data_IF_560081895754
#
_entry.id   IF_560081895754
#
_cell.length_a   1.000
_cell.length_b   1.000
_cell.length_c   1.000
_cell.angle_alpha   90.00
_cell.angle_beta   90.00
_cell.angle_gamma   90.00
#
_symmetry.space_group_name_H-M   'P 1'
#
loop_
_entity.id
_entity.type
_entity.pdbx_description
1 polymer ?
#
# COMPACT_ATOMS: atom_id res chain seq x y z
N UNK A 1 6.80 -8.21 -11.33
CA UNK A 1 5.81 -8.88 -10.17
C UNK A 1 6.37 -8.34 -9.08
N UNK A 2 5.40 -7.81 -7.53
CA UNK A 2 6.19 -7.66 -6.73
C UNK A 2 6.30 -8.71 -5.78
N UNK A 3 7.29 -8.94 -4.82
CA UNK A 3 7.04 -9.72 -4.00
C UNK A 3 7.87 -9.38 -2.53
N UNK A 4 7.80 -9.44 -1.69
CA UNK A 4 7.66 -9.12 -0.29
C UNK A 4 9.35 -9.86 -0.20
N UNK A 5 10.03 -8.46 -0.13
CA UNK A 5 11.83 -9.13 0.72
C UNK A 5 12.28 -9.94 1.90
N UNK A 6 10.82 -9.87 2.81
CA UNK A 6 11.25 -10.39 4.26
C UNK A 6 10.20 -12.03 3.96
N UNK A 7 9.21 -11.63 3.84
CA UNK A 7 8.60 -13.26 3.53
C UNK A 7 8.65 -14.04 2.54
N UNK A 8 8.76 -13.28 1.18
CA UNK A 8 8.49 -13.91 -0.16
C UNK A 8 7.22 -13.81 -0.54
N UNK A 9 5.92 -13.55 0.56
CA UNK A 9 4.63 -13.27 -0.32
C UNK A 9 4.43 -12.20 -1.38
N UNK A 10 3.22 -12.56 -1.96
CA UNK A 10 2.66 -12.10 -3.64
C UNK A 10 1.67 -11.17 -2.97
N UNK A 11 0.86 -10.92 -2.05
CA UNK A 11 -0.30 -9.87 -1.48
C UNK A 11 0.37 -8.65 -1.02
N UNK A 12 0.22 -7.93 -2.22
CA UNK A 12 1.56 -6.51 -2.15
C UNK A 12 0.19 -4.96 -2.41
N UNK A 13 0.06 -4.80 -1.33
CA UNK A 13 -0.58 -3.52 -1.47
C UNK A 13 0.35 -2.25 -1.80
N UNK A 14 -0.45 -1.28 -2.28
CA UNK A 14 0.42 -0.33 -2.78
C UNK A 14 -0.03 1.01 -1.90
N UNK A 15 1.10 1.87 -1.18
CA UNK A 15 0.65 2.63 -0.14
C UNK A 15 0.32 4.16 -0.93
N UNK A 16 -0.97 4.78 -0.49
CA UNK A 16 -1.45 5.82 -0.92
C UNK A 16 -0.98 7.07 -0.10
N UNK A 17 -0.02 7.88 -0.11
CA UNK A 17 0.35 9.39 0.39
C UNK A 17 -0.34 9.97 0.54
N UNK A 18 -0.68 10.85 1.62
CA UNK A 18 -1.68 12.02 0.81
C UNK A 18 -3.25 12.32 1.18
N UNK A 19 -4.13 12.77 1.03
CA UNK A 19 -5.48 12.58 0.59
C UNK A 19 -6.30 12.73 -0.91
N UNK A 20 -6.50 11.48 -1.08
CA UNK A 20 -6.62 11.12 -2.46
C UNK A 20 -8.30 11.49 -2.17
N UNK A 21 -8.63 12.18 -3.57
CA UNK A 21 -10.33 11.72 -3.65
C UNK A 21 -10.79 10.08 -3.51
N UNK A 22 -11.67 10.42 -3.03
CA UNK A 22 -12.31 9.19 -2.77
C UNK A 22 -13.02 8.93 -4.25
N UNK A 23 -12.68 7.35 -5.30
CA UNK A 23 -13.58 7.11 -5.90
C UNK A 23 -14.12 6.22 -5.93
N UNK A 24 -15.15 5.68 -6.30
CA UNK A 24 -15.66 4.22 -6.11
C UNK A 24 -14.80 2.95 -6.31
N UNK A 25 -13.48 3.62 -7.44
CA UNK A 25 -12.84 2.50 -8.14
C UNK A 25 -11.81 2.34 -6.48
N UNK A 26 -11.50 3.73 -6.26
CA UNK A 26 -10.36 3.63 -5.48
C UNK A 26 -11.00 2.92 -3.93
N UNK A 27 -12.31 2.92 -3.73
CA UNK A 27 -12.76 2.62 -2.77
C UNK A 27 -12.70 0.65 -2.63
N UNK A 28 -13.02 0.12 -3.81
CA UNK A 28 -13.03 -1.12 -4.12
C UNK A 28 -11.57 -1.32 -3.97
N UNK A 29 -10.57 -0.79 -4.49
CA UNK A 29 -9.57 -1.31 -4.05
C UNK A 29 -8.83 -1.58 -2.95
N UNK A 30 -9.19 -0.25 -2.03
CA UNK A 30 -9.21 -0.46 -0.87
C UNK A 30 -9.66 -1.65 0.17
N UNK A 31 -11.00 -2.07 -0.30
CA UNK A 31 -11.41 -3.43 0.28
C UNK A 31 -11.19 -4.37 0.11
N UNK A 32 -10.25 -4.34 -1.57
CA UNK A 32 -9.35 -5.50 -1.96
C UNK A 32 -8.08 -5.57 -1.57
N UNK A 33 -7.76 -4.92 -0.54
CA UNK A 33 -6.17 -4.49 0.46
C UNK A 33 -4.86 -4.36 -0.91
N UNK A 34 -5.77 -4.15 -2.08
CA UNK A 34 -4.56 -3.61 -3.25
C UNK A 34 -3.84 -2.21 -3.23
N UNK A 35 -4.63 -1.61 -2.10
CA UNK A 35 -4.69 -0.30 -1.93
C UNK A 35 -4.74 -0.04 0.04
N UNK A 36 -3.36 0.86 0.58
CA UNK A 36 -3.29 1.14 2.16
C UNK A 36 -3.06 2.68 1.87
N UNK A 37 -3.86 3.31 3.01
CA UNK A 37 -3.22 4.57 3.00
C UNK A 37 -2.19 4.74 4.39
N UNK A 38 -1.11 5.24 3.62
CA UNK A 38 0.07 5.86 4.43
C UNK A 38 0.43 6.90 5.11
N UNK A 39 -0.78 8.10 5.22
CA UNK A 39 -0.92 9.28 6.38
C UNK A 39 -0.39 10.16 5.09
N UNK A 40 -0.70 11.51 5.41
CA UNK A 40 -0.84 12.41 4.97
C UNK A 40 1.00 13.55 4.78
N UNK A 41 1.62 12.53 5.96
CA UNK A 41 3.16 13.54 6.18
C UNK A 41 3.85 12.84 5.14
N UNK A 42 4.64 13.45 3.97
CA UNK A 42 5.67 12.98 3.18
C UNK A 42 6.87 13.38 3.36
N UNK A 43 7.74 12.62 3.49
CA UNK A 43 9.04 13.36 3.64
C UNK A 43 10.04 13.32 2.38
N UNK A 44 9.57 12.02 1.15
CA UNK A 44 10.33 11.91 0.16
C UNK A 44 10.50 10.14 0.14
N UNK A 45 11.23 9.93 1.66
CA UNK A 45 11.53 8.33 1.65
C UNK A 45 10.94 7.44 2.26
N UNK A 46 9.60 7.83 2.39
CA UNK A 46 8.70 6.93 2.30
C UNK A 46 8.22 5.63 1.57
N UNK A 47 8.07 4.31 1.77
CA UNK A 47 7.94 3.21 1.18
C UNK A 47 6.39 3.56 1.10
N UNK A 48 6.71 2.46 -0.50
CA UNK A 48 5.57 2.86 -1.70
C UNK A 48 4.95 1.32 -1.40
N UNK A 49 5.04 0.39 -0.97
CA UNK A 49 4.35 -0.66 -1.04
C UNK A 49 4.32 -1.14 0.61
N UNK A 50 3.27 -2.30 0.73
CA UNK A 50 3.41 -3.30 1.84
C UNK A 50 2.67 -4.44 1.73
N UNK A 51 3.44 -5.39 2.52
CA UNK A 51 2.80 -7.12 2.10
C UNK A 51 1.81 -6.78 3.52
N UNK A 52 0.59 -7.44 2.40
CA UNK A 52 -0.40 -8.32 3.54
C UNK A 52 -0.22 -9.40 4.20
N UNK A 53 0.89 -9.98 4.37
CA UNK A 53 0.89 -10.88 4.79
C UNK A 53 1.88 -10.88 6.39
N UNK A 54 3.24 -10.44 6.25
CA UNK A 54 3.53 -9.73 7.36
C UNK A 54 4.03 -7.99 7.65
N UNK A 55 3.25 -7.51 6.54
CA UNK A 55 3.21 -6.09 7.51
C UNK A 55 4.03 -5.34 7.07
N UNK A 56 4.94 -5.62 6.09
CA UNK A 56 6.39 -5.00 5.89
C UNK A 56 6.27 -4.23 4.94
N UNK A 57 6.63 -3.22 5.13
CA UNK A 57 6.57 -1.78 3.99
C UNK A 57 8.41 -1.36 3.59
N UNK A 58 8.38 -1.60 2.05
CA UNK A 58 9.08 -1.30 1.42
C UNK A 58 8.87 -0.46 0.17
#
# INVERSE_FOLDING_TARGET
MTECPKCGGTDIAMILWGLPNMSLELEKKVKDKKIVFGGCCVSGNEPTLECNDCGWRY
#
